data_IF_198543978208
#
_entry.id   IF_198543978208
#
_cell.length_a   1.000
_cell.length_b   1.000
_cell.length_c   1.000
_cell.angle_alpha   90.00
_cell.angle_beta   90.00
_cell.angle_gamma   90.00
#
_symmetry.space_group_name_H-M   'P 1'
#
loop_
_entity.id
_entity.type
_entity.pdbx_description
1 polymer ?
#
# COMPACT_ATOMS: atom_id res chain seq x y z
N UNK A 1 -17.36 18.50 -0.47
CA UNK A 1 -16.38 18.42 0.14
C UNK A 1 -14.92 18.46 -0.89
N UNK A 2 -14.31 19.19 -0.57
CA UNK A 2 -13.23 19.63 -1.62
C UNK A 2 -12.23 18.13 -1.64
N UNK A 3 -11.80 18.05 -2.84
CA UNK A 3 -11.06 16.92 -3.53
C UNK A 3 -9.43 17.49 -2.87
N UNK A 4 -8.80 16.83 -2.08
CA UNK A 4 -6.98 16.99 -1.48
C UNK A 4 -6.65 17.24 -3.22
N UNK A 5 -5.62 18.22 -2.62
CA UNK A 5 -4.67 18.49 -4.19
C UNK A 5 -3.87 17.48 -4.34
N UNK A 6 -2.94 16.88 -3.24
CA UNK A 6 -1.98 15.24 -3.63
C UNK A 6 -2.57 14.46 -2.87
N UNK A 7 -2.03 12.98 -3.48
CA UNK A 7 -2.33 12.05 -2.29
C UNK A 7 -1.01 11.35 -2.64
N UNK A 8 -0.67 10.34 -1.69
CA UNK A 8 0.49 9.06 -2.02
C UNK A 8 -0.74 7.80 -1.94
N UNK A 9 -0.64 6.82 -2.71
CA UNK A 9 -1.04 5.60 -2.84
C UNK A 9 -0.23 4.36 -2.55
N UNK A 10 0.03 4.04 -1.50
CA UNK A 10 0.83 2.40 -1.16
C UNK A 10 -0.15 1.31 -1.11
N UNK A 11 0.85 0.70 -2.30
CA UNK A 11 0.37 -1.13 -2.33
C UNK A 11 1.21 -1.61 -0.82
N UNK A 12 0.47 -2.66 -0.73
CA UNK A 12 1.24 -3.21 0.96
C UNK A 12 2.14 -4.34 0.03
N UNK A 13 1.86 -5.38 -0.56
CA UNK A 13 2.58 -6.94 -0.25
C UNK A 13 3.59 -6.54 -1.41
N UNK A 14 4.94 -6.79 -1.14
CA UNK A 14 5.92 -6.62 -1.71
C UNK A 14 6.63 -4.47 -2.16
N UNK A 15 5.40 -4.39 -1.73
CA UNK A 15 5.90 -2.61 -1.16
C UNK A 15 6.06 -2.22 0.46
N UNK A 16 5.47 -1.95 0.93
CA UNK A 16 5.55 -2.17 2.66
C UNK A 16 5.82 -3.51 3.58
N UNK A 17 4.85 -4.65 2.92
CA UNK A 17 4.79 -5.77 3.83
C UNK A 17 5.71 -6.71 2.82
N UNK A 18 6.84 -7.34 3.66
CA UNK A 18 7.52 -8.64 2.88
C UNK A 18 6.75 -9.69 3.36
N UNK A 19 5.70 -9.75 2.48
CA UNK A 19 4.81 -11.38 2.59
C UNK A 19 5.98 -12.58 1.62
N UNK A 20 6.47 -11.91 0.78
CA UNK A 20 7.17 -12.75 -0.09
C UNK A 20 8.41 -14.13 0.67
N UNK A 21 8.92 -13.13 1.59
CA UNK A 21 9.56 -13.68 2.26
C UNK A 21 9.22 -14.67 3.80
N UNK A 22 7.59 -14.52 3.74
CA UNK A 22 7.20 -15.69 4.59
C UNK A 22 7.30 -17.10 4.06
N UNK A 23 7.52 -17.75 4.99
CA UNK A 23 7.89 -19.38 4.18
C UNK A 23 7.10 -20.06 3.71
N UNK A 24 6.69 -20.30 2.90
CA UNK A 24 5.32 -21.03 2.21
C UNK A 24 4.34 -20.46 1.93
N UNK A 25 4.49 -19.41 1.80
CA UNK A 25 3.94 -17.95 1.77
C UNK A 25 2.29 -18.71 0.64
N UNK A 26 2.83 -18.82 -0.30
CA UNK A 26 1.94 -19.33 -1.83
C UNK A 26 1.12 -20.12 -1.53
N UNK A 27 1.85 -21.38 -0.84
CA UNK A 27 1.01 -22.59 -0.76
C UNK A 27 0.20 -22.39 0.80
N UNK A 28 0.11 -21.44 1.43
CA UNK A 28 -0.56 -20.96 2.45
C UNK A 28 -2.11 -20.26 1.62
N UNK A 29 -1.48 -19.29 0.98
CA UNK A 29 -2.99 -18.25 0.41
C UNK A 29 -3.54 -19.51 -0.06
N UNK A 30 -3.28 -20.30 -1.11
CA UNK A 30 -4.06 -21.65 -1.77
C UNK A 30 -4.85 -22.11 -0.69
N UNK A 31 -4.48 -22.79 0.52
CA UNK A 31 -4.99 -22.94 1.42
C UNK A 31 -5.94 -22.20 2.04
N UNK A 32 -5.90 -21.22 1.47
CA UNK A 32 -6.89 -20.48 2.49
C UNK A 32 -6.39 -19.94 3.94
N UNK A 33 -5.03 -19.70 4.17
CA UNK A 33 -4.41 -19.76 5.45
C UNK A 33 -3.90 -18.23 5.45
N UNK A 34 -4.57 -17.04 6.07
CA UNK A 34 -4.17 -15.71 6.21
C UNK A 34 -3.00 -15.70 7.02
N UNK A 35 -2.17 -16.39 7.46
CA UNK A 35 -1.70 -16.61 8.64
C UNK A 35 0.10 -15.66 8.01
N UNK A 36 0.28 -15.69 6.58
CA UNK A 36 1.21 -15.19 5.81
C UNK A 36 1.53 -13.70 6.12
N UNK A 37 -0.27 -12.69 6.12
CA UNK A 37 -0.72 -11.57 5.95
C UNK A 37 0.33 -11.27 7.36
N UNK A 38 -0.18 -11.88 8.54
CA UNK A 38 -0.35 -11.71 9.85
C UNK A 38 1.32 -11.54 10.10
N UNK A 39 1.99 -12.56 9.42
CA UNK A 39 3.72 -12.97 10.09
C UNK A 39 4.60 -11.85 9.12
N UNK A 40 4.25 -11.28 8.55
CA UNK A 40 4.90 -10.65 7.57
C UNK A 40 5.62 -9.19 8.51
N UNK A 41 7.27 -9.05 8.14
CA UNK A 41 7.43 -8.27 8.44
C UNK A 41 7.20 -6.93 7.32
N UNK A 42 7.73 -5.51 7.92
CA UNK A 42 8.23 -4.55 6.66
C UNK A 42 9.36 -4.75 6.24
N UNK A 43 8.85 -4.39 4.63
CA UNK A 43 10.45 -4.38 4.18
C UNK A 43 11.36 -3.24 4.69
N UNK A 44 10.84 -2.06 5.43
CA UNK A 44 11.53 -0.76 5.78
C UNK A 44 11.46 -0.92 7.39
N UNK A 45 12.49 -0.74 8.24
CA UNK A 45 12.23 -0.10 9.31
C UNK A 45 10.99 0.69 9.66
N UNK A 46 10.29 0.08 10.26
CA UNK A 46 8.97 0.45 10.74
C UNK A 46 9.16 2.00 11.03
N UNK A 47 10.12 1.92 12.33
CA UNK A 47 11.08 3.71 12.84
C UNK A 47 11.02 4.97 11.87
N UNK A 48 11.86 4.21 10.60
CA UNK A 48 12.05 5.43 9.68
C UNK A 48 11.05 5.74 8.70
N UNK A 49 10.08 4.61 8.38
CA UNK A 49 9.59 4.79 7.20
C UNK A 49 8.05 5.72 7.55
N UNK A 50 7.22 5.05 8.86
CA UNK A 50 6.00 5.57 9.65
C UNK A 50 6.07 6.86 10.14
N UNK A 51 7.22 7.82 10.69
CA UNK A 51 7.46 9.45 10.66
C UNK A 51 7.65 9.76 9.39
N UNK A 52 8.24 9.62 8.25
CA UNK A 52 8.39 10.14 6.91
C UNK A 52 6.83 10.35 6.37
N UNK A 53 6.35 9.31 6.34
CA UNK A 53 4.73 9.21 5.90
C UNK A 53 4.08 10.10 6.50
N UNK A 54 4.20 9.56 7.86
CA UNK A 54 3.41 10.50 8.74
C UNK A 54 3.59 12.65 9.00
N UNK A 55 5.00 12.83 8.27
CA UNK A 55 5.17 14.01 8.03
C UNK A 55 4.81 14.75 6.62
N UNK A 56 5.02 13.36 5.56
CA UNK A 56 4.15 13.71 4.52
C UNK A 56 2.46 14.26 4.48
N UNK A 57 1.83 13.69 5.29
CA UNK A 57 0.57 13.12 5.60
C UNK A 57 0.14 15.19 6.41
N UNK A 58 1.00 15.32 7.38
CA UNK A 58 1.52 16.93 8.03
C UNK A 58 0.77 17.90 6.63
N UNK A 59 1.93 17.21 5.98
CA UNK A 59 2.31 18.63 4.67
C UNK A 59 0.94 18.60 3.63
N UNK A 60 0.20 18.14 3.78
CA UNK A 60 -1.01 18.06 2.93
C UNK A 60 -1.28 16.47 2.04
N UNK A 61 -0.46 15.47 2.14
CA UNK A 61 -0.68 14.41 1.22
C UNK A 61 -1.64 13.89 2.30
N UNK A 62 -2.58 13.56 1.53
CA UNK A 62 -3.81 12.35 1.56
C UNK A 62 -2.58 11.44 1.07
N UNK A 63 -2.93 10.21 2.82
CA UNK A 63 -2.41 9.23 2.19
C UNK A 63 -3.37 7.65 1.86
N UNK A 64 -3.16 7.19 1.38
CA UNK A 64 -3.98 6.13 0.69
C UNK A 64 -3.62 4.81 0.29
N UNK A 65 -4.06 3.65 1.24
CA UNK A 65 -3.22 2.11 1.16
C UNK A 65 -4.60 1.81 0.14
N UNK A 66 -3.82 0.86 -1.26
CA UNK A 66 -4.94 0.28 -1.85
C UNK A 66 -3.94 -0.95 -2.32
N UNK A 67 -4.34 -2.26 -1.87
CA UNK A 67 -4.31 -3.72 -1.50
C UNK A 67 -5.50 -4.74 -1.92
N UNK A 68 -4.65 -5.21 -2.92
CA UNK A 68 -5.35 -6.47 -3.62
C UNK A 68 -5.48 -7.65 -2.82
N UNK A 69 -6.60 -8.33 -2.84
CA UNK A 69 -6.71 -9.53 -1.85
C UNK A 69 -6.10 -10.71 -2.75
N UNK A 70 -6.52 -11.82 -2.18
CA UNK A 70 -5.68 -13.07 -2.52
C UNK A 70 -6.18 -13.45 -4.17
N UNK A 71 -5.85 -13.96 -4.88
CA UNK A 71 -6.10 -14.47 -6.24
C UNK A 71 -7.35 -15.86 -6.06
N UNK A 72 -8.31 -15.75 -6.31
CA UNK A 72 -8.79 -17.03 -6.77
C UNK A 72 -9.45 -16.93 -4.93
N UNK A 73 -9.85 -16.56 -4.31
CA UNK A 73 -10.15 -16.48 -2.64
C UNK A 73 -11.62 -16.65 -2.93
N UNK A 74 -12.26 -17.11 -1.35
CA UNK A 74 -13.51 -17.37 -1.23
C UNK A 74 -13.98 -15.81 -0.24
N UNK A 75 -14.98 -15.75 0.48
CA UNK A 75 -15.34 -14.62 0.50
C UNK A 75 -14.90 -14.66 1.95
N UNK A 76 -14.89 -15.71 3.16
CA UNK A 76 -14.52 -15.77 4.18
C UNK A 76 -13.14 -15.42 4.44
N UNK A 77 -12.37 -15.95 3.53
CA UNK A 77 -11.05 -15.87 3.29
C UNK A 77 -10.87 -14.46 2.83
N UNK A 78 -11.16 -13.45 1.85
CA UNK A 78 -11.47 -12.34 1.77
C UNK A 78 -11.39 -11.56 3.45
N UNK A 79 -12.82 -11.96 3.95
CA UNK A 79 -12.94 -11.07 5.32
C UNK A 79 -11.45 -11.36 5.99
N UNK A 80 -10.69 -12.30 6.30
CA UNK A 80 -9.43 -13.07 7.34
C UNK A 80 -8.77 -11.71 6.84
N UNK A 81 -8.17 -12.10 5.61
CA UNK A 81 -7.39 -11.54 4.93
C UNK A 81 -7.17 -9.72 5.46
N UNK A 82 -8.53 -9.52 4.72
CA UNK A 82 -8.73 -7.96 5.16
C UNK A 82 -8.54 -7.14 6.86
N UNK A 83 -9.11 -8.24 7.90
CA UNK A 83 -8.64 -8.58 8.87
C UNK A 83 -7.01 -8.21 9.04
N UNK A 84 -6.46 -9.13 8.32
CA UNK A 84 -4.60 -9.55 8.31
C UNK A 84 -4.16 -8.40 8.48
N UNK A 85 -4.19 -7.59 7.06
CA UNK A 85 -3.41 -6.40 6.77
C UNK A 85 -3.89 -5.22 7.23
N UNK A 86 -5.58 -4.97 7.94
CA UNK A 86 -5.74 -3.81 8.88
C UNK A 86 -4.60 -3.85 10.13
N UNK A 87 -5.21 -4.86 10.60
CA UNK A 87 -4.14 -5.65 12.12
C UNK A 87 -2.58 -5.50 11.50
N UNK A 88 -2.46 -5.25 11.04
CA UNK A 88 -0.76 -5.22 10.10
C UNK A 88 -0.05 -3.71 10.28
N UNK A 89 -1.36 -2.84 9.91
CA UNK A 89 -0.89 -1.78 9.51
C UNK A 89 -0.89 -0.94 11.09
N UNK A 90 -2.23 -1.65 11.63
CA UNK A 90 -1.71 -1.09 13.19
C UNK A 90 -1.22 -1.35 13.75
N UNK A 91 -0.47 -2.45 14.14
CA UNK A 91 0.58 -3.07 14.61
C UNK A 91 2.25 -2.21 14.65
N UNK A 92 2.35 -1.77 13.03
CA UNK A 92 3.75 -1.27 12.70
C UNK A 92 3.17 0.47 12.81
N UNK A 93 1.75 0.56 13.16
CA UNK A 93 1.55 2.40 13.42
C UNK A 93 1.90 3.13 11.88
N UNK A 94 1.00 2.12 10.70
CA UNK A 94 1.55 2.95 9.85
C UNK A 94 0.15 4.19 9.52
N UNK A 95 0.55 5.26 8.88
CA UNK A 95 -0.79 6.24 9.39
C UNK A 95 -1.57 6.09 8.02
N UNK A 96 -2.60 6.77 7.82
CA UNK A 96 -3.42 6.64 6.50
C UNK A 96 -4.89 7.12 7.16
N UNK A 97 -5.35 8.18 5.53
CA UNK A 97 -6.41 8.46 5.52
C UNK A 97 -7.79 7.46 4.90
N UNK A 98 -7.47 6.65 4.01
CA UNK A 98 -8.17 5.90 3.17
C UNK A 98 -7.48 4.74 3.37
N UNK A 99 -8.07 3.62 3.25
CA UNK A 99 -8.06 2.18 2.83
C UNK A 99 -8.70 1.19 1.80
N UNK A 100 -8.54 1.02 0.81
CA UNK A 100 -8.82 0.23 0.34
C UNK A 100 -8.44 -1.26 -0.29
N UNK A 101 -9.33 -2.53 0.64
CA UNK A 101 -8.50 -3.59 0.37
C UNK A 101 -9.92 -4.50 -1.13
N UNK A 102 -9.48 -4.81 -2.24
CA UNK A 102 -10.05 -4.97 -3.32
C UNK A 102 -10.20 -6.42 -3.97
N UNK A 103 -10.54 -6.39 -4.63
CA UNK A 103 -10.35 -7.96 -5.28
C UNK A 103 -8.95 -7.85 -6.19
N UNK A 104 -8.66 -8.71 -6.96
CA UNK A 104 -7.52 -9.37 -7.21
C UNK A 104 -7.62 -8.58 -8.42
N UNK A 105 -6.74 -8.26 -9.09
CA UNK A 105 -6.72 -7.15 -10.43
C UNK A 105 -7.49 -6.12 -10.40
N UNK A 106 -8.43 -5.86 -9.39
CA UNK A 106 -9.21 -4.17 -9.26
C UNK A 106 -7.85 -3.28 -10.05
N UNK A 107 -8.39 -2.66 -10.78
CA UNK A 107 -7.63 -1.50 -11.13
C UNK A 107 -7.22 -0.15 -10.38
N UNK A 108 -6.34 0.26 -9.99
CA UNK A 108 -6.12 0.84 -8.61
C UNK A 108 -6.31 2.36 -9.42
N UNK A 109 -6.25 2.58 -10.65
CA UNK A 109 -6.50 4.07 -10.38
C UNK A 109 -8.47 3.89 -10.41
N UNK A 110 -9.26 2.70 -10.80
CA UNK A 110 -10.43 2.95 -10.40
C UNK A 110 -10.32 3.41 -9.02
N UNK A 111 -10.09 2.85 -7.53
CA UNK A 111 -10.07 3.23 -6.62
C UNK A 111 -9.86 4.15 -6.02
N UNK A 112 -8.55 5.05 -7.16
CA UNK A 112 -8.36 6.80 -6.31
C UNK A 112 -9.18 7.71 -7.18
N UNK A 113 -9.56 7.11 -8.38
CA UNK A 113 -10.25 8.44 -9.15
C UNK A 113 -11.24 9.05 -8.26
N UNK A 114 -10.60 10.66 -8.49
CA UNK A 114 -11.07 11.57 -7.60
C UNK A 114 -10.55 12.22 -6.51
N UNK A 115 -10.00 11.52 -5.46
CA UNK A 115 -9.50 11.42 -4.29
C UNK A 115 -8.31 12.61 -3.91
N UNK A 116 -7.79 12.61 -4.74
CA UNK A 116 -7.00 13.54 -5.12
C UNK A 116 -6.48 14.50 -6.53
N UNK A 117 -5.86 15.67 -6.88
CA UNK A 117 -5.90 16.00 -8.18
C UNK A 117 -4.71 15.63 -9.07
N UNK A 118 -3.65 15.53 -7.96
CA UNK A 118 -2.39 14.21 -8.24
C UNK A 118 -1.92 13.55 -7.73
N UNK A 119 -1.94 12.30 -8.09
CA UNK A 119 -1.37 11.30 -6.85
C UNK A 119 -0.41 10.37 -7.58
N UNK A 120 0.40 10.04 -6.59
CA UNK A 120 1.97 8.96 -6.56
C UNK A 120 1.33 7.80 -6.19
N UNK A 121 1.84 7.09 -6.91
CA UNK A 121 1.12 5.17 -7.06
C UNK A 121 2.83 4.66 -6.27
N UNK A 122 3.11 3.98 -5.47
CA UNK A 122 3.98 3.56 -4.78
C UNK A 122 3.71 2.14 -4.82
N UNK A 123 3.99 1.26 -5.57
CA UNK A 123 3.79 0.07 -5.97
C UNK A 123 5.41 -0.78 -6.86
N UNK A 124 5.46 -2.38 -6.36
CA UNK A 124 6.50 -2.99 -6.94
C UNK A 124 5.95 -3.65 -8.10
N UNK A 125 4.61 -3.73 -8.54
CA UNK A 125 4.40 -4.61 -9.58
C UNK A 125 4.49 -3.21 -11.14
N UNK A 126 4.98 -3.74 -12.08
CA UNK A 126 5.24 -3.08 -13.48
C UNK A 126 4.07 -2.68 -14.18
N UNK A 127 3.00 -3.44 -14.08
CA UNK A 127 2.03 -3.89 -14.70
C UNK A 127 1.21 -2.85 -14.34
N UNK A 128 0.74 -2.95 -12.96
CA UNK A 128 -0.18 -1.82 -12.04
C UNK A 128 0.49 -0.48 -12.34
N UNK A 129 1.92 -0.18 -12.35
CA UNK A 129 2.12 1.16 -12.87
C UNK A 129 2.09 1.98 -13.71
N UNK A 130 2.33 0.71 -14.70
CA UNK A 130 1.88 1.21 -16.21
C UNK A 130 0.66 1.34 -16.66
N UNK A 131 -0.40 1.41 -15.78
CA UNK A 131 -1.79 1.56 -16.31
C UNK A 131 -2.06 2.79 -14.94
N UNK A 132 -0.95 3.46 -14.49
CA UNK A 132 -1.39 4.56 -13.43
C UNK A 132 -1.82 5.77 -14.24
N UNK A 133 -3.05 6.26 -14.11
CA UNK A 133 -3.36 7.92 -15.20
C UNK A 133 -3.03 8.77 -14.41
N UNK A 134 -3.38 8.57 -12.74
CA UNK A 134 -3.49 9.56 -11.90
C UNK A 134 -2.86 10.44 -11.59
N UNK A 135 -1.34 10.45 -11.72
CA UNK A 135 -0.31 11.34 -11.35
C UNK A 135 0.90 10.38 -11.51
N UNK A 136 2.41 10.14 -11.07
CA UNK A 136 3.44 9.69 -11.52
C UNK A 136 3.61 8.23 -10.74
N UNK A 137 4.45 7.64 -10.83
CA UNK A 137 4.50 6.10 -10.32
C UNK A 137 5.84 6.51 -9.23
N UNK A 138 6.50 5.82 -7.97
CA UNK A 138 7.12 4.92 -7.64
C UNK A 138 7.65 3.73 -7.41
N UNK A 139 9.02 2.81 -8.50
CA UNK A 139 9.21 1.56 -8.05
C UNK A 139 9.61 1.17 -7.01
N UNK A 140 8.83 0.63 -5.92
CA UNK A 140 8.68 0.16 -4.87
C UNK A 140 9.55 -1.30 -5.10
N UNK A 141 10.47 -1.88 -5.98
CA UNK A 141 11.50 -2.82 -5.83
C UNK A 141 12.84 -2.27 -5.47
N UNK A 142 12.91 -0.82 -5.69
CA UNK A 142 13.59 0.43 -5.62
C UNK A 142 13.61 0.71 -3.70
N UNK A 143 14.43 1.34 -3.37
CA UNK A 143 14.53 2.06 -1.65
C UNK A 143 13.37 3.20 -1.94
N UNK A 144 11.84 3.27 -1.28
CA UNK A 144 10.83 4.01 -1.50
C UNK A 144 11.66 5.46 -0.63
N UNK A 145 12.56 5.16 0.62
CA UNK A 145 12.77 6.15 1.49
C UNK A 145 13.33 7.13 0.94
N UNK A 146 14.40 7.63 0.25
CA UNK A 146 15.34 8.31 -0.30
C UNK A 146 14.03 9.34 -1.80
N UNK A 147 13.09 8.24 -2.52
CA UNK A 147 12.17 9.12 -3.15
C UNK A 147 11.07 9.72 -2.01
N UNK A 148 10.75 9.45 -1.18
CA UNK A 148 9.73 10.03 -0.07
C UNK A 148 10.13 10.92 0.52
N UNK A 149 11.71 11.19 0.77
CA UNK A 149 12.41 12.37 1.35
C UNK A 149 12.50 13.38 0.23
N UNK A 150 12.57 13.01 -0.95
CA UNK A 150 12.90 14.04 -2.11
C UNK A 150 11.64 14.65 -2.34
N UNK A 151 9.71 14.09 -1.88
CA UNK A 151 9.08 14.70 -2.74
C UNK A 151 8.97 15.83 -1.27
N UNK A 152 9.06 15.45 -0.02
CA UNK A 152 8.99 15.62 1.15
C UNK A 152 9.79 17.46 0.96
N UNK A 153 10.78 17.21 0.41
CA UNK A 153 11.96 18.75 0.54
C UNK A 153 11.48 19.50 -0.62
N UNK A 154 10.24 18.83 -1.39
CA UNK A 154 9.24 19.85 -2.39
C UNK A 154 8.53 20.63 -1.85
N UNK A 155 8.09 20.24 -0.92
CA UNK A 155 6.65 20.84 0.12
C UNK A 155 7.46 21.59 1.43
N UNK A 156 8.43 21.40 1.59
CA UNK A 156 9.00 21.86 3.02
C UNK A 156 8.99 23.73 2.89
#
# INVERSE_FOLDING_TARGET
MMCAEKAIVFDMDGTLVNLYSVSEWLEKLRSYDATPYSAAKPIYNAKELVPLIAELKDRGFRIIITSWLSKGSTKEYDSAVRKAKKEWLAKYGFPYDEIHLVKYGTPKTKCSRGKAKYQILVDDNAEVRSKWTLGSTIDANENIIPMLEAILKEVA
#
